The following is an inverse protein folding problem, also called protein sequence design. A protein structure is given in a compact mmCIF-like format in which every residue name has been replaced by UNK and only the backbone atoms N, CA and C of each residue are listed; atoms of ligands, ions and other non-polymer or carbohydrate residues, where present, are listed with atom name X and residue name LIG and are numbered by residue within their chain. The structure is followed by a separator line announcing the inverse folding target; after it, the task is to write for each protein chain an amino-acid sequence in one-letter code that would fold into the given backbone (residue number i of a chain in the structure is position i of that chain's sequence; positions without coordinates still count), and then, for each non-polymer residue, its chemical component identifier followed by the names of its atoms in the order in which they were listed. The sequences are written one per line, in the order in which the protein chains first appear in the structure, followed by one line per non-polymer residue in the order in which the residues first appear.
data_IF_394144095878
#
_entry.id   IF_394144095878
#
_cell.length_a   1.000
_cell.length_b   1.000
_cell.length_c   1.000
_cell.angle_alpha   90.00
_cell.angle_beta   90.00
_cell.angle_gamma   90.00
#
_symmetry.space_group_name_H-M   'P 1'
#
loop_
_entity.id
_entity.type
_entity.pdbx_description
1 polymer ?
#
# COMPACT_ATOMS: atom_id res chain seq x y z
N UNK A 1 11.21 -11.88 -10.64
CA UNK A 1 10.57 -10.64 -9.98
C UNK A 1 9.19 -11.31 -9.81
N UNK A 2 8.85 -11.28 -8.52
CA UNK A 2 7.66 -11.66 -7.85
C UNK A 2 6.23 -10.79 -8.60
N UNK A 3 5.66 -11.33 -9.47
CA UNK A 3 4.62 -10.94 -10.17
C UNK A 3 3.91 -11.02 -9.28
N UNK A 4 2.82 -9.61 -9.40
CA UNK A 4 1.44 -8.86 -8.39
C UNK A 4 0.76 -10.01 -8.44
N UNK A 5 0.29 -11.05 -7.84
CA UNK A 5 -0.43 -12.03 -8.44
C UNK A 5 -1.84 -11.37 -8.13
N UNK A 6 -3.02 -11.10 -8.75
CA UNK A 6 -4.57 -11.22 -8.43
C UNK A 6 -5.19 -11.84 -7.63
N UNK A 7 -5.14 -12.87 -7.07
CA UNK A 7 -5.26 -14.12 -6.33
C UNK A 7 -4.82 -13.09 -4.85
N UNK A 8 -6.16 -13.73 -4.05
CA UNK A 8 -6.18 -13.38 -2.27
C UNK A 8 -5.17 -13.47 -2.05
N UNK A 9 -3.95 -14.50 -1.96
CA UNK A 9 -2.59 -14.55 -1.34
C UNK A 9 -1.64 -13.28 -1.89
N UNK A 10 -1.40 -12.87 -3.10
CA UNK A 10 -0.64 -12.30 -3.97
C UNK A 10 -1.48 -10.69 -3.22
N UNK A 11 -2.27 -10.41 -3.32
CA UNK A 11 -2.94 -8.71 -2.88
C UNK A 11 -2.75 -8.34 -1.44
N UNK A 12 -2.92 -9.91 -0.50
CA UNK A 12 -2.22 -9.38 0.92
C UNK A 12 -0.94 -9.24 0.99
N UNK A 13 0.14 -10.42 0.28
CA UNK A 13 1.90 -9.76 0.36
C UNK A 13 1.60 -8.51 -0.45
N UNK A 14 0.87 -8.07 -1.34
CA UNK A 14 1.39 -6.54 -1.86
C UNK A 14 0.48 -5.56 -0.98
N UNK A 15 -0.81 -5.76 -0.11
CA UNK A 15 -0.76 -4.59 1.16
C UNK A 15 -0.16 -4.93 2.00
N UNK A 16 0.63 -5.89 2.67
CA UNK A 16 1.47 -6.26 3.56
C UNK A 16 2.65 -5.04 3.50
N UNK A 17 3.42 -5.15 1.71
CA UNK A 17 4.32 -4.53 1.53
C UNK A 17 4.02 -2.71 2.07
N UNK A 18 2.70 -2.31 1.03
CA UNK A 18 2.23 -0.98 0.84
C UNK A 18 2.07 -0.01 1.94
N UNK A 19 1.60 -0.90 3.25
CA UNK A 19 1.42 -0.74 4.65
C UNK A 19 3.13 -0.50 5.65
N UNK A 20 3.94 -1.40 5.10
CA UNK A 20 5.15 -1.18 5.70
C UNK A 20 5.78 -0.13 5.33
N UNK A 21 5.64 0.31 3.88
CA UNK A 21 6.39 1.48 3.05
C UNK A 21 5.10 2.92 3.60
N UNK A 22 3.94 2.57 3.79
CA UNK A 22 3.53 3.66 4.58
C UNK A 22 3.64 3.90 5.82
N UNK A 23 4.33 3.15 6.75
CA UNK A 23 4.81 3.35 7.69
C UNK A 23 5.89 3.84 7.52
N UNK A 24 6.90 3.49 7.24
CA UNK A 24 8.27 4.36 7.00
C UNK A 24 8.52 5.60 6.54
N UNK A 25 7.11 5.71 5.53
CA UNK A 25 7.05 7.13 5.26
C UNK A 25 6.80 8.07 5.62
N UNK A 26 5.87 7.61 6.90
CA UNK A 26 4.88 8.40 7.87
C UNK A 26 6.11 8.85 8.96
N UNK A 27 6.87 7.84 9.21
CA UNK A 27 8.10 7.76 10.24
C UNK A 27 9.27 8.93 9.23
N UNK A 28 9.18 8.84 8.26
CA UNK A 28 10.65 9.83 7.75
C UNK A 28 10.09 11.25 7.55
N UNK A 29 8.50 11.26 7.59
CA UNK A 29 8.36 12.88 7.55
C UNK A 29 8.31 13.93 8.78
N UNK A 30 8.07 12.53 10.09
CA UNK A 30 8.22 13.27 11.68
C UNK A 30 9.40 12.90 11.88
N UNK A 31 10.67 12.78 11.63
CA UNK A 31 11.68 12.45 11.69
C UNK A 31 12.67 14.04 11.10
N UNK A 32 12.48 14.31 9.93
CA UNK A 32 12.31 15.46 9.25
C UNK A 32 11.65 16.92 10.29
N UNK A 33 10.54 16.78 10.43
CA UNK A 33 10.10 17.81 11.22
C UNK A 33 10.37 17.93 12.52
N UNK A 34 11.16 17.31 13.03
CA UNK A 34 11.94 16.81 14.19
C UNK A 34 12.91 18.05 14.10
N UNK A 35 13.83 17.57 13.11
CA UNK A 35 15.19 18.31 12.63
C UNK A 35 14.71 19.67 12.40
N UNK A 36 13.72 19.80 12.01
CA UNK A 36 13.24 21.65 10.91
C UNK A 36 13.14 22.21 12.76
N UNK A 37 12.41 21.39 12.84
CA UNK A 37 11.57 22.62 14.35
C UNK A 37 13.19 22.85 15.11
N UNK A 38 13.89 21.94 15.32
CA UNK A 38 15.65 22.73 15.87
C UNK A 38 16.50 23.55 14.74
N UNK A 39 16.28 23.40 13.71
CA UNK A 39 16.65 24.03 12.79
C UNK A 39 16.39 25.66 12.56
N UNK A 40 14.73 25.57 12.77
CA UNK A 40 14.33 26.86 12.56
C UNK A 40 14.43 27.75 14.18
N UNK A 41 14.42 27.07 15.45
CA UNK A 41 14.95 27.85 16.46
C UNK A 41 15.89 28.53 16.63
N UNK A 42 17.16 28.56 15.06
CA UNK A 42 18.59 28.87 15.25
C UNK A 42 18.54 30.07 14.58
N UNK A 43 18.27 29.22 12.86
CA UNK A 43 18.19 30.24 12.06
C UNK A 43 16.72 30.77 11.16
N UNK A 44 17.66 31.97 11.26
CA UNK A 44 16.60 33.16 10.83
C UNK A 44 16.95 34.17 9.73
N UNK A 45 16.16 34.69 8.65
CA UNK A 45 16.04 35.36 7.96
C UNK A 45 15.10 35.07 6.23
N UNK A 46 15.77 35.63 5.61
CA UNK A 46 14.98 35.21 4.00
C UNK A 46 14.99 33.64 3.46
N UNK A 47 16.60 33.29 3.55
CA UNK A 47 16.53 32.12 2.99
C UNK A 47 15.81 31.18 4.22
N UNK A 48 15.76 31.20 5.58
CA UNK A 48 15.34 30.19 5.99
C UNK A 48 13.84 30.04 6.13
N UNK A 49 13.04 31.22 5.69
CA UNK A 49 11.55 31.49 5.20
C UNK A 49 11.59 30.75 3.80
N UNK A 50 12.49 30.99 3.23
CA UNK A 50 12.45 30.04 1.51
C UNK A 50 12.43 28.77 1.76
N UNK A 51 13.14 28.53 3.00
CA UNK A 51 13.09 26.92 3.23
C UNK A 51 12.25 26.67 3.90
N UNK A 52 11.89 27.43 4.73
CA UNK A 52 10.49 26.60 5.59
C UNK A 52 9.07 26.48 4.71
N UNK A 53 9.33 27.45 3.19
CA UNK A 53 8.04 27.44 2.00
C UNK A 53 8.61 25.65 1.50
N UNK A 54 9.54 25.68 1.33
CA UNK A 54 10.14 24.74 0.41
C UNK A 54 9.83 22.93 1.17
N UNK A 55 9.94 23.18 2.14
CA UNK A 55 10.09 21.95 3.79
C UNK A 55 8.37 21.88 3.55
N UNK A 56 7.35 22.89 3.71
CA UNK A 56 6.44 22.76 3.59
C UNK A 56 5.68 22.03 2.82
N UNK A 57 5.93 22.22 1.78
CA UNK A 57 5.71 21.50 -0.03
C UNK A 57 6.12 20.53 -0.31
N UNK A 58 7.34 20.31 0.46
CA UNK A 58 7.77 18.28 0.71
C UNK A 58 7.25 18.20 1.63
N UNK A 59 6.59 18.34 2.94
CA UNK A 59 5.87 17.57 3.83
C UNK A 59 4.26 16.96 3.11
N UNK A 60 3.64 18.33 2.66
CA UNK A 60 2.56 18.14 2.01
C UNK A 60 2.70 16.78 0.74
N UNK A 61 3.75 16.85 -0.31
CA UNK A 61 3.80 15.88 -1.09
C UNK A 61 3.98 14.35 -0.23
N UNK A 62 4.61 14.51 0.94
CA UNK A 62 4.82 13.50 1.79
C UNK A 62 3.58 12.63 2.05
N UNK A 63 2.76 13.63 2.42
CA UNK A 63 1.71 13.37 3.02
C UNK A 63 0.23 12.85 1.83
N UNK A 64 0.43 13.48 0.20
CA UNK A 64 0.19 13.20 -0.62
C UNK A 64 0.31 11.46 -1.30
N UNK A 65 1.33 11.58 -0.92
CA UNK A 65 2.11 9.82 -1.25
C UNK A 65 1.46 8.55 -0.09
N UNK A 66 1.49 9.19 1.09
CA UNK A 66 1.24 8.27 2.29
C UNK A 66 -0.33 8.31 2.08
N UNK A 67 -1.08 9.48 1.92
CA UNK A 67 -2.79 9.24 1.34
C UNK A 67 -3.01 7.83 0.13
N UNK A 68 -1.90 7.87 -0.64
CA UNK A 68 -2.23 7.34 -2.13
C UNK A 68 -1.71 5.81 -1.69
N UNK A 69 -0.47 5.66 -0.59
CA UNK A 69 -0.27 4.43 -0.06
C UNK A 69 -1.33 3.50 0.37
N UNK A 70 -2.32 4.72 1.25
CA UNK A 70 -3.51 4.19 1.90
C UNK A 70 -5.05 3.28 0.81
N UNK A 71 -4.91 4.40 0.50
CA UNK A 71 -5.88 3.96 -1.12
C UNK A 71 -6.02 2.63 -1.85
N UNK A 72 -4.33 2.91 -2.10
CA UNK A 72 -4.06 1.57 -2.66
C UNK A 72 -4.50 0.32 -1.66
N UNK A 73 -4.16 0.40 -0.29
CA UNK A 73 -4.09 -0.34 0.57
C UNK A 73 -5.56 -1.17 0.89
N UNK A 74 -6.46 0.01 0.81
CA UNK A 74 -8.21 -0.15 0.67
C UNK A 74 -8.63 -0.88 -0.09
N UNK A 75 -8.13 -0.50 -1.33
CA UNK A 75 -8.46 -1.16 -3.03
C UNK A 75 -8.10 -2.92 -2.80
N UNK A 76 -6.93 -3.29 -2.34
CA UNK A 76 -6.20 -4.24 -2.14
C UNK A 76 -7.07 -5.06 -1.07
N UNK A 77 -7.58 -4.29 -0.40
CA UNK A 77 -9.02 -5.43 0.83
C UNK A 77 -10.33 -4.99 0.38
N UNK A 78 -10.46 -4.44 0.03
CA UNK A 78 -11.76 -4.19 -1.23
C UNK A 78 -12.07 -5.67 -2.36
N UNK A 79 -11.14 -5.42 -3.23
CA UNK A 79 -10.47 -6.17 -4.22
C UNK A 79 -10.88 -7.89 -3.49
N UNK A 80 -10.24 -7.88 -2.37
CA UNK A 80 -10.62 -9.41 -1.49
C UNK A 80 -11.73 -10.17 -1.61
N UNK A 81 -12.99 -9.27 -1.02
CA UNK A 81 -14.05 -9.59 -1.05
C UNK A 81 -14.36 -10.05 -2.26
N UNK A 82 -14.26 -9.50 -3.38
CA UNK A 82 -14.74 -9.65 -4.79
C UNK A 82 -13.99 -10.67 -5.31
N UNK A 83 -12.91 -11.24 -5.10
CA UNK A 83 -11.92 -12.27 -5.55
C UNK A 83 -12.58 -13.20 -5.00
N UNK A 84 -12.35 -13.11 -3.30
CA UNK A 84 -13.26 -14.12 -2.66
C UNK A 84 -14.00 -15.18 -3.12
N UNK A 85 -15.40 -14.30 -3.73
CA UNK A 85 -16.77 -14.65 -4.04
C UNK A 85 -16.28 -15.09 -5.25
N UNK A 86 -15.74 -14.93 -6.07
CA UNK A 86 -14.99 -15.40 -7.54
C UNK A 86 -14.67 -16.87 -7.80
N UNK A 87 -13.41 -16.88 -6.60
CA UNK A 87 -12.73 -17.94 -6.09
C UNK A 87 -13.65 -19.25 -5.48
N UNK A 88 -14.74 -18.98 -4.40
CA UNK A 88 -15.55 -19.38 -3.76
C UNK A 88 -16.92 -20.32 -4.99
N UNK A 89 -17.07 -19.29 -5.79
CA UNK A 89 -17.95 -19.45 -6.98
C UNK A 89 -17.65 -20.08 -8.34
N UNK A 90 -16.23 -20.60 -8.70
CA UNK A 90 -15.35 -21.20 -9.33
C UNK A 90 -15.29 -22.42 -8.94
N UNK A 91 -14.99 -22.73 -7.33
CA UNK A 91 -14.48 -23.73 -6.80
C UNK A 91 -15.89 -24.64 -6.16
N UNK A 92 -17.14 -23.53 -6.45
CA UNK A 92 -18.72 -24.82 -6.45
C UNK A 92 -18.55 -25.17 -7.43
N UNK A 93 -18.56 -24.21 -8.71
CA UNK A 93 -18.64 -24.44 -10.09
C UNK A 93 -17.66 -25.85 -10.13
N UNK A 94 -16.26 -25.57 -10.28
CA UNK A 94 -15.60 -27.06 -10.03
C UNK A 94 -16.16 -28.60 -9.09
N UNK A 95 -16.38 -28.59 -8.13
CA UNK A 95 -16.90 -29.22 -7.27
C UNK A 95 -18.45 -29.98 -7.84
N UNK A 96 -19.34 -29.11 -8.05
CA UNK A 96 -20.00 -29.84 -9.28
C UNK A 96 -19.77 -30.03 -10.23
N UNK A 97 -18.81 -29.97 -11.09
CA UNK A 97 -18.05 -30.82 -12.36
C UNK A 97 -17.99 -32.31 -11.77
N UNK A 98 -19.03 -33.49 -12.24
CA UNK A 98 -18.67 -34.97 -11.77
C UNK A 98 -17.14 -35.13 -12.75
N UNK A 99 -16.19 -35.48 -11.24
CA UNK A 99 -15.09 -36.49 -11.61
C UNK A 99 -15.68 -37.76 -12.12
N UNK A 100 -16.05 -37.91 -13.12
CA UNK A 100 -16.78 -39.06 -13.60
C UNK A 100 -15.56 -40.71 -13.25
N UNK A 101 -15.72 -41.41 -13.52
CA UNK A 101 -15.01 -43.16 -13.35
C UNK A 101 -13.99 -42.90 -14.26
N UNK A 102 -14.07 -41.98 -15.77
CA UNK A 102 -13.28 -42.19 -16.79
C UNK A 102 -12.06 -41.70 -16.68
N UNK A 103 -11.13 -40.86 -15.77
CA UNK A 103 -10.18 -40.44 -15.54
C UNK A 103 -8.75 -41.50 -14.85
N UNK A 104 -9.47 -42.31 -14.77
CA UNK A 104 -8.78 -43.30 -13.57
C UNK A 104 -7.75 -44.07 -14.38
N UNK A 105 -7.44 -43.93 -15.59
CA UNK A 105 -6.92 -44.78 -16.52
C UNK A 105 -6.15 -44.16 -17.70
N UNK A 106 -5.74 -42.91 -17.72
CA UNK A 106 -4.12 -42.09 -18.12
C UNK A 106 -3.36 -42.22 -17.50
#
# INVERSE_FOLDING_TARGET
MAGVSTTTPGMQQAAGHLANTQSVAKGGVQSVGDGLAALKSTWTGDASMAFDSSMRAWMDDCQFIVNKLGEMIEIMNGNRQAITVGEQANAEVAAGIPTGPGLQGL
#
